data_IF_379414243592
#
_entry.id   IF_379414243592
#
_cell.length_a   1.000
_cell.length_b   1.000
_cell.length_c   1.000
_cell.angle_alpha   90.00
_cell.angle_beta   90.00
_cell.angle_gamma   90.00
#
_symmetry.space_group_name_H-M   'P 1'
#
loop_
_entity.id
_entity.type
_entity.pdbx_description
1 polymer ?
#
# COMPACT_ATOMS: atom_id res chain seq x y z
N UNK A 1 12.96 9.69 -27.69
CA UNK A 1 13.29 8.40 -26.44
C UNK A 1 11.89 8.10 -26.08
N UNK A 2 11.28 6.73 -25.65
CA UNK A 2 10.77 6.79 -25.05
C UNK A 2 10.96 6.52 -23.38
N UNK A 3 9.72 8.00 -23.20
CA UNK A 3 9.42 7.69 -21.52
C UNK A 3 10.45 6.68 -20.61
N UNK A 4 10.75 7.04 -19.62
CA UNK A 4 11.18 5.78 -18.78
C UNK A 4 11.36 6.29 -17.24
N UNK A 5 10.24 5.60 -16.47
CA UNK A 5 10.44 5.61 -14.84
C UNK A 5 11.60 5.97 -14.35
N UNK A 6 12.06 6.93 -13.44
CA UNK A 6 13.32 7.23 -12.30
C UNK A 6 13.31 6.12 -11.82
N UNK A 7 14.31 5.23 -11.68
CA UNK A 7 14.78 5.01 -10.51
C UNK A 7 16.35 5.52 -9.49
N UNK A 8 15.73 5.43 -8.28
CA UNK A 8 16.53 5.49 -7.60
C UNK A 8 17.27 4.17 -6.73
N UNK A 9 18.57 4.63 -5.90
CA UNK A 9 19.22 3.86 -5.47
C UNK A 9 18.43 3.92 -4.02
N UNK A 10 18.68 2.59 -2.91
CA UNK A 10 17.68 2.64 -1.70
C UNK A 10 18.90 3.62 -0.83
N UNK A 11 20.22 3.89 -0.91
CA UNK A 11 20.39 5.36 -0.44
C UNK A 11 20.28 6.77 -0.68
N UNK A 12 18.86 6.57 -1.69
CA UNK A 12 18.20 8.09 -2.00
C UNK A 12 17.21 8.70 -0.33
N UNK A 13 17.10 9.87 -0.35
CA UNK A 13 16.49 10.47 0.78
C UNK A 13 14.68 10.10 0.42
N UNK A 14 13.92 10.28 1.43
CA UNK A 14 12.66 10.44 0.90
C UNK A 14 12.09 12.01 0.35
N UNK A 15 12.65 13.00 0.50
CA UNK A 15 12.93 13.83 -0.14
C UNK A 15 12.81 13.43 -1.51
N UNK A 16 13.98 12.75 -2.25
CA UNK A 16 14.57 12.22 -3.43
C UNK A 16 13.52 11.96 -3.96
N UNK A 17 12.59 10.11 -3.27
CA UNK A 17 11.46 9.74 -3.90
C UNK A 17 10.04 10.90 -3.58
N UNK A 18 9.82 11.91 -3.18
CA UNK A 18 8.90 12.86 -3.03
C UNK A 18 8.90 13.46 -4.23
N UNK A 19 10.18 14.50 -4.88
CA UNK A 19 10.02 15.27 -6.19
C UNK A 19 10.19 14.12 -7.07
N UNK A 20 10.35 12.97 -7.11
CA UNK A 20 9.63 12.29 -8.46
C UNK A 20 8.52 11.68 -8.55
N UNK A 21 7.38 11.78 -7.05
CA UNK A 21 6.34 11.39 -7.17
C UNK A 21 5.52 12.53 -7.33
N UNK A 22 5.87 13.30 -7.05
CA UNK A 22 5.33 14.83 -7.07
C UNK A 22 5.14 15.28 -8.74
N UNK A 23 6.41 14.64 -9.51
CA UNK A 23 6.80 14.93 -11.11
C UNK A 23 5.90 13.99 -12.00
N UNK A 24 6.11 12.52 -11.87
CA UNK A 24 5.62 11.27 -12.33
C UNK A 24 4.68 10.58 -11.76
N UNK A 25 4.40 10.62 -10.80
CA UNK A 25 3.38 9.64 -9.87
C UNK A 25 3.58 8.48 -9.25
N UNK A 26 5.12 8.16 -10.10
CA UNK A 26 5.99 6.53 -9.91
C UNK A 26 7.51 6.82 -9.66
N UNK A 27 7.49 6.10 -8.84
CA UNK A 27 9.37 5.77 -8.51
C UNK A 27 9.84 4.66 -8.73
N UNK A 28 10.78 3.78 -9.05
CA UNK A 28 11.03 2.86 -8.21
C UNK A 28 12.28 2.97 -7.49
N UNK A 29 12.26 2.66 -6.36
CA UNK A 29 13.34 2.38 -5.66
C UNK A 29 14.33 1.14 -5.91
N UNK A 30 15.75 1.27 -6.02
CA UNK A 30 16.20 -0.32 -6.54
C UNK A 30 16.83 -0.83 -5.24
N UNK A 31 16.66 -2.07 -4.62
CA UNK A 31 17.20 -2.94 -3.66
C UNK A 31 16.40 -2.55 -2.02
N UNK A 32 15.05 -1.87 -2.14
CA UNK A 32 14.75 -1.12 -1.14
C UNK A 32 14.52 -2.60 0.03
N UNK A 33 14.55 -4.05 -0.10
CA UNK A 33 14.27 -4.77 0.40
C UNK A 33 15.67 -6.17 0.33
N UNK A 34 16.10 -6.47 1.26
CA UNK A 34 17.15 -7.33 1.03
C UNK A 34 16.57 -8.70 0.52
N UNK A 35 17.28 -8.99 0.11
CA UNK A 35 17.31 -10.67 -0.65
C UNK A 35 16.92 -11.91 0.40
N UNK A 36 17.34 -11.55 1.64
CA UNK A 36 17.13 -12.62 2.99
C UNK A 36 15.57 -12.30 3.33
N UNK A 37 15.59 -11.06 3.14
CA UNK A 37 14.09 -10.79 3.85
C UNK A 37 12.85 -11.46 2.82
N UNK A 38 13.54 -11.03 1.32
CA UNK A 38 12.36 -11.66 0.23
C UNK A 38 12.74 -12.95 0.16
N UNK A 39 13.66 -13.75 0.58
CA UNK A 39 13.56 -15.13 0.59
C UNK A 39 12.61 -16.03 1.79
N UNK A 40 12.91 -14.95 3.18
CA UNK A 40 11.96 -15.24 4.08
C UNK A 40 10.26 -14.89 3.60
N UNK A 41 10.00 -13.93 3.13
CA UNK A 41 8.71 -13.64 2.76
C UNK A 41 8.00 -14.88 1.98
N UNK A 42 9.12 -15.00 0.55
CA UNK A 42 8.66 -16.21 -0.27
C UNK A 42 8.35 -17.65 0.69
N UNK A 43 9.23 -17.97 1.49
CA UNK A 43 8.80 -19.41 2.63
C UNK A 43 7.93 -19.12 2.95
N UNK A 44 7.65 -18.11 3.34
CA UNK A 44 6.32 -17.74 4.29
C UNK A 44 4.57 -17.96 3.14
N UNK A 45 4.81 -17.37 2.15
CA UNK A 45 4.10 -16.97 1.48
C UNK A 45 3.67 -18.44 0.10
N UNK A 46 4.60 -19.03 -0.01
CA UNK A 46 4.32 -19.92 -1.04
C UNK A 46 3.92 -20.80 -1.19
N UNK A 47 3.30 -21.53 0.09
CA UNK A 47 2.58 -22.73 0.43
C UNK A 47 0.85 -21.91 0.20
N UNK A 48 0.68 -20.69 0.90
CA UNK A 48 -0.66 -20.04 0.52
C UNK A 48 -0.93 -19.71 -1.06
N UNK A 49 0.32 -19.44 -1.89
CA UNK A 49 0.08 -19.03 -3.01
C UNK A 49 -0.17 -19.98 -4.25
N UNK A 50 0.18 -21.31 -3.34
CA UNK A 50 0.50 -22.73 -3.99
C UNK A 50 -0.75 -22.94 -4.11
N UNK A 51 -1.92 -23.18 -2.83
CA UNK A 51 -3.05 -23.35 -2.76
C UNK A 51 -4.75 -22.19 -2.63
N UNK A 52 -4.14 -21.20 -3.76
CA UNK A 52 -4.58 -20.14 -3.79
C UNK A 52 -5.04 -20.04 -5.48
N UNK A 53 -5.89 -20.54 -6.05
CA UNK A 53 -6.93 -20.34 -7.29
C UNK A 53 -6.47 -19.12 -7.94
N UNK A 54 -5.78 -20.08 -9.25
CA UNK A 54 -6.14 -18.51 -10.15
C UNK A 54 -7.69 -17.94 -10.33
N UNK A 55 -7.54 -16.23 -10.46
CA UNK A 55 -8.28 -15.14 -10.71
C UNK A 55 -9.44 -15.93 -11.91
N UNK A 56 -10.98 -15.52 -11.70
CA UNK A 56 -11.93 -15.60 -12.25
C UNK A 56 -12.73 -14.87 -13.14
N UNK A 57 -11.53 -13.39 -13.43
CA UNK A 57 -11.82 -12.52 -14.40
C UNK A 57 -11.03 -11.37 -15.26
N UNK A 58 -11.04 -10.97 -15.44
CA UNK A 58 -10.09 -9.66 -16.39
C UNK A 58 -9.22 -8.91 -15.66
N UNK A 59 -9.79 -8.22 -14.24
CA UNK A 59 -8.92 -7.79 -13.66
C UNK A 59 -8.39 -8.24 -12.99
N UNK A 60 -8.57 -9.63 -12.08
CA UNK A 60 -7.83 -10.53 -11.45
C UNK A 60 -7.25 -11.30 -12.22
N UNK A 61 -7.00 -11.75 -13.37
CA UNK A 61 -6.28 -12.41 -13.95
C UNK A 61 -7.11 -14.04 -13.87
N UNK A 62 -7.19 -14.71 -15.09
CA UNK A 62 -7.14 -16.02 -15.21
C UNK A 62 -5.98 -16.61 -15.13
N UNK A 63 -4.68 -16.36 -14.74
CA UNK A 63 -3.64 -17.20 -14.65
C UNK A 63 -2.68 -16.95 -13.97
N UNK A 64 -3.41 -15.99 -12.77
CA UNK A 64 -2.82 -14.87 -11.53
C UNK A 64 -3.87 -15.78 -10.38
N UNK A 65 -2.90 -16.07 -9.38
CA UNK A 65 -3.44 -15.92 -8.22
C UNK A 65 -2.38 -15.28 -7.08
N UNK A 66 -4.00 -14.44 -6.24
CA UNK A 66 -3.69 -13.33 -5.66
C UNK A 66 -4.00 -14.02 -4.10
N UNK A 67 -3.45 -13.79 -3.09
CA UNK A 67 -3.14 -13.78 -1.84
C UNK A 67 -3.08 -12.58 -0.56
N UNK A 68 -4.30 -12.35 -0.48
CA UNK A 68 -3.90 -11.36 0.44
C UNK A 68 -4.09 -11.32 2.42
N UNK A 69 -4.17 -10.95 3.69
CA UNK A 69 -3.74 -10.88 4.39
C UNK A 69 -2.06 -11.23 4.82
N UNK A 70 -1.37 -10.53 3.99
CA UNK A 70 0.12 -11.10 4.11
C UNK A 70 0.73 -11.00 5.44
N UNK A 71 -0.06 -10.33 6.43
CA UNK A 71 0.22 -9.88 7.83
C UNK A 71 -0.46 -10.58 9.09
N UNK A 72 -0.67 -11.74 8.49
CA UNK A 72 -1.50 -12.90 9.19
C UNK A 72 -0.67 -14.15 8.55
N UNK A 73 -0.07 -14.66 7.73
CA UNK A 73 0.50 -15.29 6.56
C UNK A 73 2.09 -15.07 6.74
N UNK A 74 2.51 -14.08 6.96
CA UNK A 74 4.28 -14.04 6.30
C UNK A 74 4.34 -12.46 7.76
N UNK A 75 4.84 -12.79 9.16
CA UNK A 75 5.67 -11.72 9.82
C UNK A 75 6.45 -11.02 9.23
N UNK A 76 7.43 -11.35 8.63
CA UNK A 76 8.27 -11.27 7.50
C UNK A 76 7.59 -9.73 6.56
N UNK A 77 6.44 -9.75 6.37
CA UNK A 77 5.55 -8.64 5.42
C UNK A 77 5.68 -7.05 6.42
N UNK A 78 5.98 -7.01 7.89
CA UNK A 78 5.88 -6.11 8.72
C UNK A 78 7.44 -5.43 8.03
N UNK A 79 8.12 -5.84 7.75
CA UNK A 79 9.29 -4.58 7.18
C UNK A 79 9.03 -3.87 5.97
N UNK A 80 7.98 -4.79 5.24
CA UNK A 80 7.58 -4.28 3.92
C UNK A 80 7.22 -2.73 4.85
N UNK A 81 5.79 -2.70 5.38
CA UNK A 81 5.14 -2.24 5.81
C UNK A 81 5.47 -0.57 6.66
N UNK A 82 6.64 -0.70 7.21
CA UNK A 82 7.46 -0.26 7.85
C UNK A 82 9.14 0.19 6.74
N UNK A 83 9.07 0.19 5.79
CA UNK A 83 9.93 0.35 4.57
C UNK A 83 10.04 2.30 4.58
N UNK A 84 11.54 2.40 5.04
CA UNK A 84 11.33 3.66 4.97
C UNK A 84 10.94 5.03 4.16
N UNK A 85 11.16 4.60 2.90
CA UNK A 85 10.72 5.07 1.52
C UNK A 85 9.26 5.40 1.19
N UNK A 86 8.35 4.23 1.61
CA UNK A 86 7.09 4.21 1.62
C UNK A 86 6.66 4.97 2.36
N UNK A 87 6.71 4.50 3.57
CA UNK A 87 6.43 4.97 4.88
C UNK A 87 6.39 6.69 5.04
N UNK A 88 7.53 6.64 4.87
CA UNK A 88 8.43 8.45 4.68
C UNK A 88 7.36 9.50 3.61
N UNK A 89 7.43 9.04 2.41
CA UNK A 89 6.69 8.72 1.50
C UNK A 89 4.91 9.40 1.90
N UNK A 90 4.22 8.13 2.35
CA UNK A 90 3.15 8.06 3.01
C UNK A 90 2.91 9.21 4.12
N UNK A 91 3.74 9.11 5.32
CA UNK A 91 3.51 10.45 6.15
C UNK A 91 3.80 11.67 5.73
N UNK A 92 4.32 11.88 4.40
CA UNK A 92 4.30 13.32 4.01
C UNK A 92 2.93 13.33 3.46
N UNK A 93 2.31 12.60 2.31
CA UNK A 93 1.64 12.77 1.42
C UNK A 93 0.30 12.73 2.42
N UNK A 94 0.22 12.05 3.30
CA UNK A 94 -1.06 11.83 3.64
C UNK A 94 -1.44 12.11 4.91
N UNK A 95 -0.81 12.26 5.59
CA UNK A 95 -0.99 12.86 7.09
C UNK A 95 -1.38 14.89 7.11
N UNK A 96 -2.31 14.93 6.46
CA UNK A 96 -3.11 16.05 6.34
C UNK A 96 -3.18 16.77 7.95
N UNK A 97 -3.03 18.44 8.38
CA UNK A 97 -3.64 18.53 9.41
C UNK A 97 -4.69 19.23 9.21
N UNK A 98 -5.63 18.96 9.65
CA UNK A 98 -7.21 19.77 9.46
C UNK A 98 -7.17 20.59 10.99
N UNK A 99 -8.03 21.82 10.72
CA UNK A 99 -8.19 22.99 11.49
C UNK A 99 -9.56 23.29 11.99
N UNK A 100 -9.80 22.79 13.70
CA UNK A 100 -11.21 23.13 13.46
C UNK A 100 -11.67 23.86 14.42
N UNK A 101 -12.56 24.63 14.76
CA UNK A 101 -12.73 25.03 16.57
C UNK A 101 -13.79 24.16 17.40
N UNK A 102 -12.95 23.83 18.37
CA UNK A 102 -14.04 23.17 19.41
C UNK A 102 -14.16 24.38 20.76
N UNK A 103 -15.23 24.60 20.78
CA UNK A 103 -15.61 25.85 21.58
C UNK A 103 -14.65 27.32 21.04
N UNK A 104 -13.99 27.76 21.65
CA UNK A 104 -13.28 28.77 21.62
C UNK A 104 -11.39 28.60 21.36
N UNK A 105 -11.17 27.12 21.03
CA UNK A 105 -10.16 26.77 20.77
C UNK A 105 -10.18 26.48 19.35
N UNK A 106 -9.15 26.97 18.68
CA UNK A 106 -9.03 26.55 17.23
C UNK A 106 -7.74 25.34 17.28
N UNK A 107 -7.77 24.14 17.28
CA UNK A 107 -7.18 23.48 17.50
C UNK A 107 -6.97 22.33 15.76
N UNK A 108 -5.51 22.33 16.16
CA UNK A 108 -4.70 21.55 14.77
C UNK A 108 -5.18 20.08 15.25
N UNK A 109 -5.78 18.99 13.82
CA UNK A 109 -5.68 17.73 13.96
C UNK A 109 -4.91 17.09 12.86
N UNK A 110 -3.58 16.56 12.97
CA UNK A 110 -2.61 15.51 12.18
C UNK A 110 -3.54 14.43 12.21
N UNK A 111 -3.86 13.98 11.01
CA UNK A 111 -4.02 12.73 10.65
C UNK A 111 -3.34 11.75 10.72
N UNK A 112 -3.08 9.99 10.61
CA UNK A 112 -1.97 9.69 10.82
C UNK A 112 -2.21 8.67 9.64
N UNK A 113 -1.47 7.30 9.00
CA UNK A 113 -1.78 6.33 7.99
C UNK A 113 -1.62 5.57 8.88
N UNK A 114 -2.60 4.15 7.59
CA UNK A 114 -2.64 2.47 7.65
C UNK A 114 -2.31 2.13 7.15
N UNK A 115 -2.11 0.63 6.76
CA UNK A 115 -2.35 -0.31 5.54
C UNK A 115 -3.85 -0.34 5.30
N UNK A 116 -3.59 -0.03 4.09
CA UNK A 116 -5.34 -0.16 3.40
C UNK A 116 -5.50 -1.70 2.86
N UNK A 117 -4.81 -1.82 1.98
CA UNK A 117 -4.19 -3.69 1.56
C UNK A 117 -3.03 -4.48 1.29
N UNK A 118 -2.56 -5.67 1.53
CA UNK A 118 -1.78 -6.32 0.95
C UNK A 118 -2.09 -7.63 0.36
N UNK A 119 -1.75 -7.60 -1.08
CA UNK A 119 -1.26 -8.83 -1.18
C UNK A 119 -0.16 -9.25 -2.45
N UNK A 120 -0.34 -10.75 -2.46
CA UNK A 120 1.01 -11.40 -3.56
C UNK A 120 0.49 -11.56 -4.59
N UNK A 121 0.51 -11.41 -5.92
CA UNK A 121 0.40 -11.43 -7.10
C UNK A 121 1.24 -12.53 -7.60
N UNK A 122 0.90 -13.66 -7.92
CA UNK A 122 1.93 -14.30 -8.98
C UNK A 122 0.97 -14.72 -10.12
N UNK A 123 2.02 -14.21 -11.00
CA UNK A 123 1.27 -13.72 -12.44
C UNK A 123 2.62 -14.78 -13.37
N UNK A 124 1.23 -15.79 -14.15
CA UNK A 124 2.06 -17.10 -14.65
C UNK A 124 2.01 -16.69 -16.01
N UNK A 125 2.71 -17.78 -17.04
CA UNK A 125 2.44 -17.47 -18.05
C UNK A 125 1.98 -17.35 -19.03
N UNK A 126 1.95 -16.23 -19.79
CA UNK A 126 0.43 -16.21 -20.64
C UNK A 126 -0.22 -15.01 -20.10
N UNK A 127 -0.39 -14.70 -19.16
CA UNK A 127 -1.15 -14.06 -18.20
C UNK A 127 -1.70 -13.04 -19.19
N UNK A 128 -2.97 -12.24 -19.61
CA UNK A 128 -3.11 -11.10 -20.37
C UNK A 128 -2.72 -9.68 -19.12
N UNK A 129 -2.20 -8.60 -20.01
CA UNK A 129 -2.47 -7.24 -19.24
C UNK A 129 -3.58 -7.07 -18.25
N UNK A 130 -3.08 -6.26 -17.63
CA UNK A 130 -4.42 -5.80 -16.62
C UNK A 130 -5.13 -4.64 -16.93
N UNK A 131 -6.58 -4.32 -17.13
CA UNK A 131 -7.05 -3.22 -17.95
C UNK A 131 -6.29 -1.48 -17.14
N UNK A 132 -5.85 -0.70 -17.53
CA UNK A 132 -5.45 0.51 -16.85
C UNK A 132 -6.48 1.32 -15.82
N UNK A 133 -5.82 1.42 -14.68
CA UNK A 133 -6.60 1.58 -13.07
C UNK A 133 -6.22 2.53 -12.46
N UNK A 134 -6.80 3.03 -11.93
CA UNK A 134 -5.98 3.98 -9.91
C UNK A 134 -6.65 2.98 -9.03
N UNK A 135 -5.78 2.74 -7.99
CA UNK A 135 -6.33 2.03 -6.97
C UNK A 135 -6.98 2.83 -5.87
N UNK A 136 -6.73 4.13 -6.38
CA UNK A 136 -7.98 5.12 -4.82
C UNK A 136 -9.07 5.14 -5.51
N UNK A 137 -9.39 4.44 -6.45
CA UNK A 137 -11.13 4.30 -6.56
C UNK A 137 -11.72 3.56 -5.67
N UNK A 138 -11.53 2.95 -4.64
CA UNK A 138 -12.04 2.33 -3.38
C UNK A 138 -12.67 3.89 -2.70
N UNK A 139 -11.65 4.73 -2.51
CA UNK A 139 -12.19 5.71 -1.86
C UNK A 139 -13.15 7.23 -2.41
N UNK A 140 -13.37 6.58 -3.52
CA UNK A 140 -14.81 7.36 -4.27
C UNK A 140 -14.47 8.90 -4.40
N UNK A 141 -13.06 9.40 -4.14
CA UNK A 141 -12.53 10.76 -4.64
C UNK A 141 -12.53 11.32 -6.04
N UNK A 142 -12.52 12.45 -6.34
CA UNK A 142 -12.42 13.51 -7.53
C UNK A 142 -10.86 13.79 -7.45
N UNK A 143 -10.61 13.18 -9.14
CA UNK A 143 -9.06 14.20 -9.67
C UNK A 143 -9.03 15.37 -10.77
N UNK A 144 -8.10 15.80 -10.18
CA UNK A 144 -6.87 16.08 -9.60
C UNK A 144 -7.62 16.42 -7.81
N UNK A 145 -6.40 16.10 -6.88
CA UNK A 145 -6.90 16.10 -5.44
C UNK A 145 -6.15 15.85 -4.55
N UNK A 146 -5.95 15.79 -3.52
CA UNK A 146 -5.34 15.55 -2.12
C UNK A 146 -4.92 14.12 -1.87
N UNK A 147 -3.95 13.40 -2.78
CA UNK A 147 -3.67 11.62 -2.46
C UNK A 147 -4.47 10.95 -1.38
N UNK A 148 -5.18 10.11 -1.43
CA UNK A 148 -5.63 8.97 -0.56
C UNK A 148 -4.89 8.06 -0.20
N UNK A 149 -3.90 7.51 -1.02
CA UNK A 149 -3.67 6.56 -0.48
C UNK A 149 -1.72 6.35 -1.68
N UNK A 150 -1.22 6.14 -0.46
CA UNK A 150 0.58 5.69 -1.52
C UNK A 150 0.68 3.91 -1.08
N UNK A 151 1.22 3.26 -2.53
CA UNK A 151 1.48 1.84 -2.90
C UNK A 151 2.59 1.92 -3.36
N UNK A 152 3.02 0.70 -2.43
CA UNK A 152 4.60 -0.09 -2.96
C UNK A 152 3.59 -1.47 -4.00
N UNK A 153 4.61 -1.69 -5.40
CA UNK A 153 4.74 -2.82 -5.82
C UNK A 153 6.08 -3.35 -5.63
N UNK A 154 6.41 -3.79 -4.39
CA UNK A 154 7.53 -4.77 -4.24
C UNK A 154 8.08 -6.25 -5.16
N UNK A 155 9.26 -6.06 -5.99
CA UNK A 155 9.44 -7.14 -7.10
C UNK A 155 9.92 -8.65 -6.22
N UNK A 156 9.35 -9.11 -5.78
CA UNK A 156 9.41 -10.34 -5.50
C UNK A 156 10.18 -11.33 -6.41
N UNK A 157 10.30 -11.15 -7.74
CA UNK A 157 11.31 -11.50 -8.79
C UNK A 157 11.39 -10.30 -9.57
N UNK A 158 12.56 -10.64 -10.67
CA UNK A 158 12.81 -9.98 -11.60
C UNK A 158 11.73 -9.38 -12.44
N UNK A 159 11.37 -8.22 -12.74
CA UNK A 159 10.51 -7.73 -13.70
C UNK A 159 11.40 -7.27 -14.65
N UNK A 160 10.79 -7.46 -15.69
CA UNK A 160 11.03 -7.26 -17.48
C UNK A 160 9.84 -7.07 -17.81
N UNK A 161 9.92 -6.13 -19.11
CA UNK A 161 8.94 -6.25 -19.94
C UNK A 161 8.15 -7.35 -20.47
N UNK A 162 8.91 -8.62 -21.17
CA UNK A 162 8.57 -9.62 -21.27
C UNK A 162 7.76 -10.44 -20.39
N UNK A 163 7.72 -10.76 -19.29
CA UNK A 163 7.25 -11.15 -17.87
C UNK A 163 6.61 -10.58 -17.07
N UNK A 164 5.52 -9.55 -17.71
CA UNK A 164 4.54 -8.44 -17.30
C UNK A 164 4.95 -7.74 -16.37
N UNK A 165 5.98 -6.78 -16.29
CA UNK A 165 6.21 -5.89 -15.67
C UNK A 165 5.67 -4.99 -15.37
N UNK A 166 5.02 -4.23 -14.48
CA UNK A 166 4.07 -3.51 -14.05
C UNK A 166 3.97 -2.26 -14.79
N UNK A 167 3.21 -1.76 -15.91
CA UNK A 167 2.64 -0.47 -16.54
C UNK A 167 2.57 0.55 -15.65
N UNK A 168 2.97 1.78 -15.84
CA UNK A 168 2.59 3.10 -15.50
C UNK A 168 2.38 4.17 -16.22
N UNK A 169 1.59 5.02 -16.09
CA UNK A 169 1.66 6.20 -16.98
C UNK A 169 2.04 7.50 -15.81
N UNK A 170 3.40 7.78 -16.42
CA UNK A 170 3.94 9.03 -15.78
C UNK A 170 3.38 10.00 -16.26
N UNK A 171 2.89 11.30 -15.20
CA UNK A 171 2.10 12.42 -14.92
C UNK A 171 0.92 11.83 -14.80
N UNK A 172 -0.13 11.15 -14.94
CA UNK A 172 -1.10 10.70 -14.44
C UNK A 172 -2.02 10.84 -13.41
N UNK A 173 -1.41 11.36 -12.30
CA UNK A 173 -2.15 11.45 -11.26
C UNK A 173 -2.53 12.91 -11.55
N UNK A 174 -2.22 13.58 -12.33
CA UNK A 174 -2.69 15.16 -12.75
C UNK A 174 -3.80 15.18 -13.17
N UNK A 175 -4.46 14.25 -14.05
CA UNK A 175 -5.21 13.72 -15.01
C UNK A 175 -6.35 13.57 -14.36
N UNK A 176 -7.59 14.60 -14.60
CA UNK A 176 -8.57 14.49 -14.23
C UNK A 176 -9.74 13.11 -14.55
N UNK A 177 -11.49 12.70 -13.99
CA UNK A 177 -11.69 11.72 -13.86
C UNK A 177 -12.39 11.42 -15.97
N UNK A 178 -12.53 12.46 -16.50
CA UNK A 178 -12.91 12.10 -17.72
C UNK A 178 -11.83 11.85 -18.87
N UNK A 179 -10.60 12.45 -18.98
CA UNK A 179 -9.61 11.34 -19.40
C UNK A 179 -9.55 10.38 -19.41
N UNK A 180 -9.61 9.45 -20.17
CA UNK A 180 -9.23 8.06 -20.79
C UNK A 180 -7.41 7.54 -20.83
N UNK A 181 -7.23 6.29 -20.10
CA UNK A 181 -6.49 5.46 -20.40
C UNK A 181 -6.31 5.33 -21.71
N UNK A 182 -4.48 5.04 -22.47
CA UNK A 182 -4.01 4.71 -23.39
C UNK A 182 -2.58 3.82 -22.92
N UNK A 183 -3.13 2.10 -23.13
CA UNK A 183 -1.43 1.29 -23.01
C UNK A 183 -0.84 2.16 -23.62
N UNK A 184 -0.40 2.75 -24.73
CA UNK A 184 0.78 3.34 -25.37
C UNK A 184 1.44 4.86 -24.58
N UNK A 185 0.73 5.30 -23.29
CA UNK A 185 1.05 6.12 -22.32
C UNK A 185 1.57 5.53 -21.72
N UNK A 186 1.34 4.41 -21.27
CA UNK A 186 2.35 3.12 -20.37
C UNK A 186 3.96 3.20 -20.80
N UNK A 187 4.49 2.79 -19.51
CA UNK A 187 6.37 2.37 -19.48
C UNK A 187 5.91 1.56 -18.70
N UNK A 188 6.71 0.32 -18.80
CA UNK A 188 7.20 -0.83 -18.06
C UNK A 188 8.36 -0.09 -16.71
N UNK A 189 7.98 -0.42 -15.62
CA UNK A 189 8.97 -0.49 -14.48
C UNK A 189 9.41 -1.81 -14.35
N UNK A 190 10.32 -1.74 -15.03
CA UNK A 190 11.55 -2.91 -15.04
C UNK A 190 12.35 -2.83 -13.92
N UNK A 191 12.88 -3.52 -12.77
CA UNK A 191 13.63 -3.51 -12.03
C UNK A 191 14.04 -4.93 -11.49
N UNK A 192 15.28 -5.19 -10.94
CA UNK A 192 15.53 -6.43 -10.05
C UNK A 192 14.60 -6.72 -8.45
N UNK A 193 14.53 -7.92 -8.28
CA UNK A 193 14.25 -8.64 -7.56
C UNK A 193 14.95 -7.58 -5.95
N UNK A 194 13.94 -7.72 -5.07
CA UNK A 194 14.39 -6.64 -3.86
C UNK A 194 13.89 -5.43 -4.14
N UNK A 195 13.93 -4.60 -5.18
CA UNK A 195 13.74 -3.58 -5.49
C UNK A 195 12.07 -3.20 -5.64
N UNK A 196 11.64 -1.53 -5.29
CA UNK A 196 9.75 -1.43 -5.64
C UNK A 196 9.51 -0.10 -6.05
N UNK A 197 8.77 -0.11 -6.78
CA UNK A 197 7.84 0.69 -7.39
C UNK A 197 6.99 1.26 -6.41
N UNK A 198 7.16 2.56 -5.83
CA UNK A 198 6.22 3.11 -5.38
C UNK A 198 5.86 4.68 -6.25
N UNK A 199 4.36 4.35 -6.00
CA UNK A 199 3.31 4.68 -6.64
C UNK A 199 2.38 5.62 -6.00
N UNK A 200 1.80 6.99 -6.29
CA UNK A 200 0.01 7.87 -5.99
C UNK A 200 -0.85 6.83 -6.09
N UNK A 201 -1.83 6.41 -5.44
CA UNK A 201 -3.18 5.80 -5.72
C UNK A 201 -3.89 6.38 -7.16
N UNK A 202 -4.01 7.69 -7.51
CA UNK A 202 -4.33 8.44 -8.13
C UNK A 202 -3.34 8.16 -9.93
N UNK A 203 -2.06 7.66 -9.76
CA UNK A 203 -1.23 7.15 -10.89
C UNK A 203 -1.93 6.40 -11.80
N UNK A 204 -2.10 6.19 -12.91
CA UNK A 204 -3.01 5.04 -13.82
C UNK A 204 -1.86 4.11 -14.24
N UNK A 205 -1.76 2.74 -14.13
CA UNK A 205 -1.32 1.92 -14.10
C UNK A 205 -1.94 0.34 -14.26
N UNK A 206 -1.24 -0.56 -14.28
CA UNK A 206 -1.67 -1.80 -14.23
C UNK A 206 -0.87 -3.03 -14.39
N UNK A 207 -0.97 -4.08 -14.68
CA UNK A 207 -0.25 -5.52 -14.82
C UNK A 207 0.27 -5.51 -16.03
N UNK A 208 1.68 -5.62 -16.56
CA UNK A 208 1.89 -5.91 -17.90
C UNK A 208 1.24 -7.46 -18.57
N UNK A 209 1.04 -7.97 -19.66
CA UNK A 209 1.02 -9.16 -20.07
C UNK A 209 2.29 -10.05 -19.93
N UNK A 210 2.17 -11.19 -19.10
CA UNK A 210 3.15 -12.10 -19.19
C UNK A 210 3.52 -13.09 -20.74
N UNK A 211 4.17 -12.72 -21.33
CA UNK A 211 4.46 -12.92 -22.56
C UNK A 211 5.06 -14.62 -22.69
N UNK A 212 5.58 -14.69 -21.60
CA UNK A 212 6.87 -15.77 -21.60
C UNK A 212 5.80 -17.16 -21.75
N UNK A 213 6.87 -18.15 -21.34
CA UNK A 213 6.36 -19.61 -21.35
C UNK A 213 6.78 -20.15 -19.91
N UNK A 214 7.48 -19.41 -19.21
CA UNK A 214 8.03 -20.55 -18.15
C UNK A 214 7.98 -19.59 -17.18
N UNK A 215 7.69 -17.94 -16.99
CA UNK A 215 8.52 -17.57 -15.57
C UNK A 215 6.81 -17.55 -15.17
N UNK A 216 7.47 -17.41 -13.68
CA UNK A 216 5.82 -16.74 -13.24
C UNK A 216 6.74 -15.09 -12.13
N UNK A 217 5.84 -14.44 -12.48
CA UNK A 217 6.21 -12.73 -11.61
C UNK A 217 5.75 -12.57 -10.44
N UNK A 218 6.13 -12.47 -9.14
CA UNK A 218 5.86 -12.67 -8.49
C UNK A 218 5.74 -10.71 -7.85
N UNK A 219 4.85 -10.08 -7.71
CA UNK A 219 5.00 -9.23 -7.12
C UNK A 219 3.93 -8.96 -5.88
N UNK A 220 4.43 -8.16 -4.31
CA UNK A 220 4.19 -7.78 -3.48
C UNK A 220 3.54 -6.22 -3.30
N UNK A 221 2.38 -6.39 -3.31
CA UNK A 221 1.57 -4.75 -3.39
C UNK A 221 1.15 -4.81 -1.79
N UNK A 222 1.59 -3.28 -1.34
CA UNK A 222 1.23 -2.86 -0.27
C UNK A 222 0.94 -1.39 -0.51
N UNK A 223 -0.75 -1.39 0.31
CA UNK A 223 -1.07 0.24 0.21
C UNK A 223 -0.92 0.85 1.65
N UNK A 224 -1.15 1.86 1.65
CA UNK A 224 -0.81 2.61 3.02
C UNK A 224 -1.89 3.74 2.43
N UNK A 225 -3.07 4.19 3.09
CA UNK A 225 -4.18 4.79 3.29
C UNK A 225 -3.82 5.87 4.33
N UNK A 226 -5.04 6.74 4.31
CA UNK A 226 -5.62 7.80 5.49
C UNK A 226 -5.97 7.21 6.86
N UNK A 227 -5.36 7.45 7.60
CA UNK A 227 -5.71 7.18 9.19
C UNK A 227 -7.07 7.17 9.06
N UNK A 228 -8.32 8.06 8.56
CA UNK A 228 -9.41 8.17 8.80
C UNK A 228 -10.55 7.86 7.52
N UNK A 229 -9.74 6.94 6.35
CA UNK A 229 -10.47 6.57 5.48
C UNK A 229 -10.22 4.85 5.93
N UNK A 230 -11.42 4.49 5.54
CA UNK A 230 -11.70 2.76 5.59
C UNK A 230 -10.85 2.18 4.99
N UNK A 231 -9.85 0.90 5.11
CA UNK A 231 -9.26 0.17 4.32
C UNK A 231 -9.99 -1.04 3.41
N UNK A 232 -9.19 -0.93 2.10
CA UNK A 232 -9.67 -2.00 1.46
C UNK A 232 -9.85 -3.24 2.05
N UNK A 233 -8.59 -3.81 2.17
CA UNK A 233 -9.01 -5.09 3.12
C UNK A 233 -8.88 -4.66 4.31
N UNK A 234 -10.28 -5.41 5.07
CA UNK A 234 -10.49 -5.43 6.59
C UNK A 234 -9.49 -5.66 6.95
N UNK A 235 -8.73 -5.06 7.82
CA UNK A 235 -7.23 -6.27 8.28
C UNK A 235 -7.72 -6.19 9.98
N UNK A 236 -8.71 -5.51 10.53
CA UNK A 236 -9.40 -6.28 11.83
C UNK A 236 -9.91 -7.64 11.37
N UNK A 237 -10.23 -8.11 10.72
CA UNK A 237 -10.50 -9.77 10.13
C UNK A 237 -9.35 -10.32 9.44
N UNK A 238 -8.50 -9.61 9.28
CA UNK A 238 -7.42 -10.33 7.96
C UNK A 238 -6.67 -10.74 8.94
N UNK A 239 -6.15 -9.99 10.02
CA UNK A 239 -5.05 -10.29 10.63
C UNK A 239 -5.75 -10.51 12.51
N UNK A 240 -5.50 -12.13 12.59
CA UNK A 240 -5.95 -12.57 14.18
C UNK A 240 -5.47 -11.46 15.54
N UNK A 241 -6.50 -11.57 16.31
CA UNK A 241 -5.96 -10.58 17.40
C UNK A 241 -4.55 -10.89 18.05
N UNK A 242 -4.21 -11.90 18.08
CA UNK A 242 -3.37 -12.58 18.93
C UNK A 242 -1.96 -12.46 17.74
N UNK A 243 -1.94 -12.42 16.43
CA UNK A 243 -1.06 -12.03 15.90
C UNK A 243 -0.63 -10.67 15.55
N UNK A 244 -1.90 -9.84 15.97
CA UNK A 244 -1.46 -8.34 16.02
C UNK A 244 -0.40 -7.85 17.21
N UNK A 245 -1.03 -8.67 18.33
CA UNK A 245 -0.16 -8.59 19.83
C UNK A 245 1.39 -8.65 19.95
N UNK A 246 1.35 -9.45 18.90
CA UNK A 246 2.60 -10.35 18.60
C UNK A 246 3.57 -9.11 17.82
N UNK A 247 3.06 -8.29 17.11
CA UNK A 247 4.01 -7.59 16.51
C UNK A 247 4.62 -6.53 16.85
N UNK A 248 5.47 -5.59 16.27
CA UNK A 248 6.20 -4.05 17.33
C UNK A 248 4.66 -3.33 17.35
N UNK A 249 4.31 -2.22 18.13
CA UNK A 249 3.71 -1.27 17.91
C UNK A 249 3.18 -0.36 17.24
N UNK A 250 4.64 0.21 16.48
CA UNK A 250 4.32 0.85 15.02
C UNK A 250 3.24 -0.19 14.16
N UNK A 251 3.68 -1.36 14.09
CA UNK A 251 2.85 -2.18 13.04
C UNK A 251 1.54 -2.29 13.64
N UNK A 252 0.95 -2.54 14.90
CA UNK A 252 -0.20 -2.81 15.33
C UNK A 252 -0.78 -1.35 14.75
N UNK A 253 -0.42 -0.29 15.02
CA UNK A 253 -1.00 1.20 14.83
C UNK A 253 -1.33 1.44 13.16
N UNK A 254 -0.43 0.59 12.09
CA UNK A 254 -0.25 0.70 11.17
C UNK A 254 -1.26 -0.29 10.37
N UNK A 255 -1.82 -1.78 11.48
CA UNK A 255 -2.84 -2.53 11.37
C UNK A 255 -4.24 -1.99 11.11
N UNK A 256 -3.88 -0.64 11.47
CA UNK A 256 -5.71 0.41 12.36
C UNK A 256 -5.94 0.52 13.69
N UNK A 257 -5.14 -0.33 14.60
CA UNK A 257 -5.20 -0.37 16.26
C UNK A 257 -4.61 0.91 16.56
N UNK A 258 -5.18 1.85 15.43
CA UNK A 258 -4.56 3.26 16.38
C UNK A 258 -5.36 4.34 16.11
N UNK A 259 -5.70 5.53 16.87
CA UNK A 259 -6.57 6.63 16.80
C UNK A 259 -5.87 7.41 15.87
N UNK A 260 -7.31 7.75 14.53
CA UNK A 260 -6.82 8.91 13.94
C UNK A 260 -7.44 10.05 14.81
N UNK A 261 -6.82 11.03 15.13
CA UNK A 261 -6.98 12.63 15.70
C UNK A 261 -8.24 12.76 15.41
N UNK A 262 -9.22 13.72 15.69
CA UNK A 262 -9.32 13.59 17.36
C UNK A 262 -10.19 12.80 17.70
N UNK A 263 -11.47 11.67 16.40
CA UNK A 263 -11.98 10.79 17.13
C UNK A 263 -12.36 9.89 16.01
N UNK A 264 -11.39 9.43 15.41
CA UNK A 264 -11.67 8.42 13.95
C UNK A 264 -10.94 7.36 14.42
N UNK A 265 -11.52 6.20 14.63
CA UNK A 265 -11.36 4.80 15.07
C UNK A 265 -11.23 4.56 16.48
N UNK A 266 -11.78 4.82 16.84
CA UNK A 266 -12.24 4.36 18.51
C UNK A 266 -12.58 3.79 18.91
N UNK A 267 -12.27 2.75 20.24
CA UNK A 267 -13.28 1.85 20.53
C UNK A 267 -13.59 2.36 21.65
N UNK A 268 -14.76 2.10 22.29
CA UNK A 268 -15.28 2.94 23.86
C UNK A 268 -14.33 4.01 24.65
N UNK A 269 -14.70 4.79 23.16
CA UNK A 269 -13.97 6.48 23.61
C UNK A 269 -12.47 5.93 24.01
N UNK A 270 -11.94 5.19 23.41
CA UNK A 270 -10.05 5.00 23.78
C UNK A 270 -9.57 4.63 22.55
N UNK A 271 -8.26 4.86 22.93
CA UNK A 271 -7.20 4.12 21.50
C UNK A 271 -7.48 2.95 21.58
N UNK A 272 -7.56 2.20 20.12
CA UNK A 272 -7.80 0.86 20.31
C UNK A 272 -6.45 -0.23 20.54
N UNK A 273 -5.03 1.06 20.55
CA UNK A 273 -3.82 0.46 20.68
C UNK A 273 -3.74 -0.03 22.26
N UNK A 274 -4.36 0.58 23.54
CA UNK A 274 -4.86 0.64 24.71
C UNK A 274 -5.75 -0.51 25.42
N UNK A 275 -6.90 -1.22 24.64
CA UNK A 275 -7.76 -1.80 24.68
C UNK A 275 -7.19 -3.57 24.18
N UNK A 276 -6.12 -3.58 22.96
CA UNK A 276 -5.97 -4.46 22.37
C UNK A 276 -5.13 -5.71 23.36
N UNK A 277 -4.12 -4.68 24.36
CA UNK A 277 -3.29 -4.84 25.33
C UNK A 277 -4.14 -5.68 26.65
N UNK A 278 -5.07 -4.75 26.94
CA UNK A 278 -6.00 -5.09 28.40
C UNK A 278 -7.03 -6.29 28.42
N UNK A 279 -7.25 -7.02 27.04
CA UNK A 279 -8.52 -7.83 26.93
C UNK A 279 -9.45 -7.48 27.31
N UNK A 280 -9.94 -6.82 27.95
CA UNK A 280 -11.51 -6.38 28.63
C UNK A 280 -11.46 -4.75 28.54
N UNK A 281 -12.23 -4.17 27.53
CA UNK A 281 -13.01 -2.85 27.76
C UNK A 281 -13.58 -3.15 29.32
N UNK A 282 -13.25 -3.24 30.74
CA UNK A 282 -14.00 -3.18 32.24
C UNK A 282 -15.73 -2.02 31.37
N UNK A 283 -16.57 -2.71 31.55
CA UNK A 283 -17.90 -2.04 30.88
C UNK A 283 -17.58 -0.37 31.69
N UNK A 284 -17.23 -0.17 32.62
CA UNK A 284 -16.86 1.22 33.03
C UNK A 284 -15.78 2.43 32.83
N UNK A 285 -15.13 2.16 31.81
CA UNK A 285 -14.03 2.70 31.04
C UNK A 285 -14.86 4.21 30.61
N UNK A 286 -15.00 4.96 31.22
CA UNK A 286 -16.04 6.52 30.89
C UNK A 286 -15.46 6.71 29.43
N UNK A 287 -16.44 7.63 29.11
CA UNK A 287 -15.84 8.78 27.88
C UNK A 287 -14.89 9.76 28.35
N UNK A 288 -13.21 9.47 27.60
CA UNK A 288 -12.16 9.82 27.65
C UNK A 288 -12.22 10.75 27.01
N UNK A 289 -11.97 11.95 26.61
CA UNK A 289 -11.78 13.18 26.05
C UNK A 289 -10.73 12.56 24.94
N UNK A 290 -10.73 12.34 23.80
CA UNK A 290 -9.87 12.44 23.16
C UNK A 290 -8.96 13.60 22.08
N UNK A 291 -9.54 14.33 22.57
CA UNK A 291 -8.91 15.80 21.87
C UNK A 291 -7.37 15.49 22.92
N UNK A 292 -6.48 15.88 22.02
CA UNK A 292 -4.93 16.59 22.84
C UNK A 292 -4.98 17.37 24.37
N UNK A 293 -4.67 16.39 24.94
CA UNK A 293 -4.06 16.94 26.55
C UNK A 293 -3.17 18.49 26.05
N UNK A 294 -3.92 19.72 26.73
CA UNK A 294 -3.32 21.01 26.70
C UNK A 294 -1.92 20.70 26.73
#
# INVERSE_FOLDING_TARGET
MTAKLTTLPNSATVDDVLEVLERDGGVIVADMIPDETMDRIWSELSPYLEATPNGDGDFVGHLTRRTSSLLAKSPACAALVTEPHLLGAADSLLRETAKSWVGDEHSHYRGTVQVSAGQAIYIGPGQKAQPLHRDDMVHHRRHPGPESQVQTLYAGTEYHYANGATMVIPGSHLWDDDRKPLPSEAVPAEMTRGSGLIHLGSTYHGGGANTTTDEYRLAISLSLCRGYLRQEENQYLAVPREQVLAYPEEVQRLLGYGLSIPFCGWYEMQDPHLLLRDGEADGTRSAHDLLPNR
#
